data_IF_814278673036
#
_entry.id   IF_814278673036
#
_cell.length_a   1.000
_cell.length_b   1.000
_cell.length_c   1.000
_cell.angle_alpha   90.00
_cell.angle_beta   90.00
_cell.angle_gamma   90.00
#
_symmetry.space_group_name_H-M   'P 1'
#
loop_
_entity.id
_entity.type
_entity.pdbx_description
1 polymer ?
#
# COMPACT_ATOMS: atom_id res chain seq x y z
N UNK A 1 15.76 1.69 15.25
CA UNK A 1 15.63 0.55 14.96
C UNK A 1 14.80 0.50 13.48
N UNK A 2 13.69 1.17 13.43
CA UNK A 2 12.66 1.33 12.33
C UNK A 2 12.60 3.03 11.59
N UNK A 3 14.07 3.67 12.10
CA UNK A 3 14.57 4.52 11.14
C UNK A 3 14.74 4.01 9.57
N UNK A 4 14.97 4.75 8.98
CA UNK A 4 15.19 4.82 7.57
C UNK A 4 16.33 4.00 7.38
N UNK A 5 17.74 4.45 8.15
CA UNK A 5 18.99 3.80 7.99
C UNK A 5 18.96 2.45 8.91
N UNK A 6 17.70 2.08 9.65
CA UNK A 6 17.22 0.61 10.00
C UNK A 6 16.95 -0.05 9.23
N UNK A 7 15.98 0.24 8.71
CA UNK A 7 15.49 -0.35 7.17
C UNK A 7 15.44 -1.01 6.21
N UNK A 8 16.50 0.29 5.67
CA UNK A 8 17.17 0.01 3.94
C UNK A 8 17.92 -0.97 3.71
N UNK A 9 18.84 -1.97 4.56
CA UNK A 9 19.09 -2.65 4.27
C UNK A 9 18.12 -4.18 4.55
N UNK A 10 17.15 -4.02 4.97
CA UNK A 10 16.06 -4.68 4.52
C UNK A 10 15.11 -4.31 3.31
N UNK A 11 14.95 -3.94 2.68
CA UNK A 11 14.39 -3.64 1.99
C UNK A 11 15.38 -3.79 0.63
N UNK A 12 16.68 -3.88 0.71
CA UNK A 12 17.73 -4.59 -0.25
C UNK A 12 17.61 -5.92 -0.29
N UNK A 13 17.59 -6.42 1.05
CA UNK A 13 17.46 -8.22 1.27
C UNK A 13 16.56 -9.13 0.57
N UNK A 14 15.34 -8.12 0.43
CA UNK A 14 14.01 -8.53 0.16
C UNK A 14 13.99 -8.24 -0.96
N UNK A 15 14.91 -7.61 -2.15
CA UNK A 15 14.89 -7.40 -3.65
C UNK A 15 15.40 -8.09 -4.39
N UNK A 16 15.04 -8.72 -5.01
CA UNK A 16 15.74 -8.68 -6.95
C UNK A 16 15.43 -7.72 -7.67
N UNK A 17 16.35 -6.68 -8.02
CA UNK A 17 15.84 -5.45 -8.97
C UNK A 17 16.66 -6.23 -10.02
N UNK A 18 15.48 -5.91 -11.60
CA UNK A 18 15.80 -6.47 -12.43
C UNK A 18 15.80 -4.65 -13.39
N UNK A 19 16.79 -3.83 -12.99
CA UNK A 19 16.87 -2.42 -13.37
C UNK A 19 18.66 -2.20 -14.33
N UNK A 20 18.51 -1.43 -15.35
CA UNK A 20 19.57 -1.87 -16.54
C UNK A 20 20.77 -0.71 -15.61
N UNK A 21 20.73 -0.19 -15.01
CA UNK A 21 21.97 0.07 -13.81
C UNK A 21 22.19 -0.48 -12.42
N UNK A 22 23.07 -0.53 -12.10
CA UNK A 22 23.50 -0.71 -10.88
C UNK A 22 23.51 0.32 -9.51
N UNK A 23 22.55 -0.01 -8.85
CA UNK A 23 22.15 0.91 -8.05
C UNK A 23 22.49 0.75 -6.24
N UNK A 24 23.28 1.68 -5.75
CA UNK A 24 23.62 1.18 -4.37
C UNK A 24 22.56 1.38 -3.42
N UNK A 25 20.94 1.57 -3.76
CA UNK A 25 19.60 1.55 -3.09
C UNK A 25 19.32 0.44 -3.23
N UNK A 26 19.40 -0.60 -4.52
CA UNK A 26 18.74 -1.77 -4.87
C UNK A 26 18.75 -3.01 -4.37
N UNK A 27 17.90 -4.05 -3.87
CA UNK A 27 19.07 -5.42 -4.01
C UNK A 27 18.85 -6.33 -5.20
N UNK A 28 19.54 -7.62 -5.69
CA UNK A 28 20.13 -7.62 -6.87
C UNK A 28 19.95 -9.30 -5.80
N UNK A 29 19.74 -9.88 -4.93
CA UNK A 29 19.94 -11.04 -5.09
C UNK A 29 18.47 -11.78 -4.17
N UNK A 30 17.40 -10.83 -3.31
CA UNK A 30 16.42 -11.32 -2.75
C UNK A 30 15.47 -11.98 -3.27
N UNK A 31 14.23 -12.57 -2.73
CA UNK A 31 13.41 -13.58 -3.26
C UNK A 31 12.49 -12.86 -4.05
N UNK A 32 12.36 -11.32 -3.80
CA UNK A 32 11.06 -10.55 -4.18
C UNK A 32 11.84 -9.69 -5.86
N UNK A 33 11.29 -10.53 -7.09
CA UNK A 33 11.61 -9.78 -8.46
C UNK A 33 10.47 -8.88 -8.61
N UNK A 34 11.98 -7.53 -8.86
CA UNK A 34 11.20 -6.20 -9.17
C UNK A 34 11.44 -5.68 -10.65
N UNK A 35 10.56 -4.97 -11.13
CA UNK A 35 11.36 -4.64 -12.59
C UNK A 35 10.85 -3.65 -12.72
N UNK A 36 11.33 -2.28 -13.60
CA UNK A 36 10.53 -1.24 -13.87
C UNK A 36 10.38 -1.43 -15.33
N UNK A 37 9.13 -0.70 -15.26
CA UNK A 37 7.54 -0.37 -16.48
C UNK A 37 8.85 0.34 -17.29
N UNK A 38 8.31 -0.39 -19.06
CA UNK A 38 8.90 -0.66 -19.87
C UNK A 38 8.39 1.00 -20.64
N UNK A 39 7.02 1.41 -19.58
CA UNK A 39 6.34 2.40 -20.21
C UNK A 39 5.95 2.39 -21.74
N UNK A 40 5.25 1.32 -22.01
CA UNK A 40 5.34 0.66 -23.75
C UNK A 40 4.28 1.90 -24.56
N UNK A 41 3.52 2.31 -23.79
CA UNK A 41 2.36 3.57 -24.08
C UNK A 41 2.66 4.81 -24.20
N UNK A 42 2.69 5.48 -25.25
CA UNK A 42 3.14 6.83 -25.97
C UNK A 42 2.48 7.56 -24.78
N UNK A 43 1.02 7.56 -24.20
CA UNK A 43 0.57 8.52 -22.96
C UNK A 43 1.47 8.33 -22.10
N UNK A 44 2.37 7.30 -21.59
CA UNK A 44 3.24 7.24 -20.21
C UNK A 44 4.32 8.34 -20.29
N UNK A 45 4.97 8.16 -21.60
CA UNK A 45 6.30 9.14 -21.66
C UNK A 45 5.87 10.82 -22.00
N UNK A 46 4.31 10.63 -22.33
CA UNK A 46 3.98 12.25 -22.54
C UNK A 46 3.75 12.85 -21.40
N UNK A 47 3.21 11.69 -20.40
CA UNK A 47 3.14 12.12 -18.73
C UNK A 47 4.15 12.47 -17.99
N UNK A 48 5.40 12.16 -18.36
CA UNK A 48 6.69 12.10 -17.50
C UNK A 48 6.84 13.48 -18.38
N UNK A 49 6.63 13.63 -19.84
CA UNK A 49 7.38 15.00 -20.37
C UNK A 49 7.06 16.19 -19.53
N UNK A 50 5.74 16.44 -19.62
CA UNK A 50 4.37 17.05 -19.19
C UNK A 50 5.24 17.49 -17.58
N UNK A 51 4.91 16.71 -16.82
CA UNK A 51 5.60 16.65 -15.22
C UNK A 51 7.10 17.19 -15.51
N UNK A 52 7.83 17.15 -16.28
CA UNK A 52 9.37 18.17 -16.82
C UNK A 52 8.82 19.58 -17.18
N UNK A 53 7.97 19.60 -18.08
CA UNK A 53 7.78 21.21 -18.61
C UNK A 53 6.63 21.77 -17.64
N UNK A 54 6.42 20.97 -16.96
CA UNK A 54 5.51 21.79 -15.42
C UNK A 54 6.59 22.16 -14.56
N UNK A 55 7.71 22.07 -14.58
CA UNK A 55 9.03 22.50 -13.94
C UNK A 55 9.53 21.05 -12.52
N UNK A 56 8.67 20.24 -13.11
CA UNK A 56 9.20 18.91 -12.03
C UNK A 56 10.53 18.33 -12.84
N UNK A 57 11.35 17.71 -11.51
CA UNK A 57 12.36 16.51 -11.62
C UNK A 57 11.74 15.22 -12.31
N UNK A 58 12.68 14.63 -13.14
CA UNK A 58 11.93 13.23 -13.27
C UNK A 58 13.58 12.50 -12.57
N UNK A 59 12.88 11.49 -12.25
CA UNK A 59 13.70 10.75 -11.50
C UNK A 59 13.88 9.10 -12.17
N UNK A 60 15.03 8.45 -12.00
CA UNK A 60 15.61 7.33 -12.89
C UNK A 60 15.13 6.10 -11.58
N UNK A 61 14.82 6.31 -10.18
CA UNK A 61 14.49 5.62 -9.39
C UNK A 61 13.60 6.49 -8.19
N UNK A 62 12.38 6.34 -8.22
CA UNK A 62 11.52 6.83 -6.81
C UNK A 62 11.82 5.98 -5.79
N UNK A 63 12.10 4.70 -5.88
CA UNK A 63 12.65 4.04 -4.91
C UNK A 63 14.06 3.97 -3.94
N UNK A 64 14.84 4.93 -5.28
CA UNK A 64 16.12 5.15 -4.81
C UNK A 64 16.59 6.05 -4.09
N UNK A 65 17.68 7.14 -4.79
CA UNK A 65 17.83 8.26 -4.05
C UNK A 65 17.01 9.29 -4.40
N UNK A 66 16.23 9.57 -4.99
CA UNK A 66 15.17 10.80 -5.10
C UNK A 66 13.89 10.11 -5.47
N UNK A 67 12.90 10.05 -4.46
CA UNK A 67 11.78 10.01 -4.40
C UNK A 67 11.06 11.29 -5.71
N UNK A 68 11.11 12.15 -5.13
CA UNK A 68 10.09 13.24 -5.35
C UNK A 68 10.74 13.58 -7.13
N UNK A 69 9.30 13.49 -7.83
CA UNK A 69 9.39 13.76 -9.24
C UNK A 69 8.92 12.80 -9.85
N UNK A 70 8.79 12.83 -11.54
CA UNK A 70 8.07 11.74 -12.31
C UNK A 70 9.01 10.98 -12.52
N UNK A 71 8.29 9.58 -12.56
CA UNK A 71 9.07 8.13 -12.75
C UNK A 71 8.27 7.33 -13.58
N UNK A 72 9.07 6.16 -14.46
CA UNK A 72 8.52 4.39 -14.43
C UNK A 72 8.23 3.92 -13.44
N UNK A 73 6.87 3.50 -13.08
CA UNK A 73 7.14 2.84 -11.54
C UNK A 73 7.35 1.51 -11.75
N UNK A 74 7.29 1.09 -10.87
CA UNK A 74 8.00 -0.72 -10.69
C UNK A 74 7.55 -1.19 -10.09
N UNK A 75 6.94 -2.52 -10.54
CA UNK A 75 5.94 -4.24 -10.91
C UNK A 75 6.77 -5.08 -10.21
N UNK A 76 6.01 -6.26 -9.32
CA UNK A 76 6.76 -7.17 -8.75
C UNK A 76 6.26 -8.02 -9.85
N UNK A 77 6.60 -7.85 -10.71
CA UNK A 77 6.33 -9.24 -12.07
C UNK A 77 7.58 -9.72 -12.46
N UNK A 78 7.44 -11.08 -12.51
CA UNK A 78 8.62 -12.37 -12.96
C UNK A 78 7.86 -13.06 -14.06
N UNK A 79 8.73 -13.43 -15.58
CA UNK A 79 8.68 -14.23 -16.39
C UNK A 79 7.03 -14.43 -16.72
N UNK A 80 6.93 -12.24 -16.69
CA UNK A 80 5.36 -11.89 -16.76
C UNK A 80 3.91 -12.61 -16.23
N UNK A 81 4.61 -13.02 -15.52
CA UNK A 81 3.27 -13.31 -13.86
C UNK A 81 3.69 -12.67 -12.86
N UNK A 82 2.69 -12.45 -12.25
CA UNK A 82 2.62 -12.15 -10.56
C UNK A 82 3.23 -12.42 -9.50
N UNK A 83 4.50 -11.62 -9.13
CA UNK A 83 5.65 -12.15 -8.16
C UNK A 83 5.06 -11.97 -6.90
N UNK A 84 4.14 -12.76 -6.23
CA UNK A 84 3.75 -12.53 -4.97
C UNK A 84 4.80 -12.73 -3.71
N UNK A 85 4.47 -12.30 -2.43
CA UNK A 85 5.38 -13.55 -1.70
C UNK A 85 4.98 -14.70 -1.38
N UNK A 86 4.07 -15.48 -1.68
CA UNK A 86 3.52 -16.95 -1.71
C UNK A 86 4.80 -17.39 -2.73
N UNK A 87 4.60 -16.70 -3.83
CA UNK A 87 6.21 -17.39 -4.62
C UNK A 87 6.97 -16.68 -4.29
N UNK A 88 7.41 -15.94 -3.82
CA UNK A 88 8.66 -15.89 -3.43
C UNK A 88 9.57 -16.41 -1.75
N UNK A 89 8.68 -16.44 -1.21
CA UNK A 89 8.90 -16.65 0.39
C UNK A 89 7.98 -18.33 0.58
N UNK A 90 7.05 -18.14 0.55
CA UNK A 90 6.08 -19.66 0.83
C UNK A 90 6.07 -20.85 0.36
N UNK A 91 6.26 -20.71 -0.96
CA UNK A 91 6.67 -21.70 -2.03
C UNK A 91 7.83 -22.18 -1.37
N UNK A 92 8.95 -22.03 -1.46
CA UNK A 92 10.42 -22.06 -1.36
C UNK A 92 10.59 -23.00 0.18
N UNK A 93 9.62 -21.93 1.13
CA UNK A 93 9.79 -22.66 2.35
C UNK A 93 9.10 -23.78 2.44
N UNK A 94 7.94 -24.28 2.14
CA UNK A 94 7.67 -25.22 1.83
C UNK A 94 8.33 -26.61 1.10
N UNK A 95 8.82 -25.92 0.42
CA UNK A 95 9.64 -26.93 -0.58
C UNK A 95 11.04 -27.69 0.98
N UNK A 96 11.44 -27.55 1.85
CA UNK A 96 12.04 -27.40 2.85
C UNK A 96 11.77 -28.62 3.95
N UNK A 97 10.41 -29.21 3.64
CA UNK A 97 9.41 -29.84 4.25
C UNK A 97 9.42 -29.28 5.92
N UNK A 98 9.89 -28.14 6.33
CA UNK A 98 9.41 -27.68 7.99
C UNK A 98 8.64 -26.89 7.84
N UNK A 99 8.17 -26.27 6.87
CA UNK A 99 6.35 -25.37 7.21
C UNK A 99 5.50 -26.65 6.46
N UNK A 100 4.41 -26.39 8.02
CA UNK A 100 2.96 -27.30 7.32
C UNK A 100 2.11 -25.80 7.09
N UNK A 101 1.44 -26.15 5.69
CA UNK A 101 0.25 -25.47 5.90
C UNK A 101 -1.01 -25.68 6.40
N UNK A 102 -1.98 -24.93 7.01
CA UNK A 102 -3.13 -25.18 7.34
C UNK A 102 -4.03 -24.20 6.34
N UNK A 103 -5.14 -24.42 6.35
CA UNK A 103 -6.54 -23.94 5.73
C UNK A 103 -7.43 -23.60 6.35
N UNK A 104 -7.73 -22.89 7.05
CA UNK A 104 -9.06 -22.87 8.59
C UNK A 104 -9.28 -21.30 8.49
N UNK A 105 -10.16 -20.86 9.38
CA UNK A 105 -10.76 -19.71 9.82
C UNK A 105 -9.50 -19.44 11.36
N UNK A 106 -8.76 -18.45 11.50
CA UNK A 106 -8.15 -18.11 13.00
C UNK A 106 -8.90 -17.56 13.74
N UNK A 107 -9.64 -18.66 14.96
CA UNK A 107 -10.95 -17.68 15.95
C UNK A 107 -10.33 -16.38 16.85
N UNK A 108 -9.10 -17.19 17.31
CA UNK A 108 -8.04 -16.22 18.53
C UNK A 108 -6.87 -17.36 18.51
N UNK A 109 -6.22 -16.38 19.62
CA UNK A 109 -5.28 -16.86 19.86
C UNK A 109 -5.27 -17.63 21.27
N UNK A 110 -4.80 -18.72 21.81
CA UNK A 110 -5.09 -19.06 23.20
C UNK A 110 -3.71 -18.57 23.91
N UNK A 111 -4.74 -18.68 25.33
CA UNK A 111 -3.06 -17.43 26.46
C UNK A 111 -3.88 -18.84 27.38
N UNK A 112 -2.58 -18.80 28.44
CA UNK A 112 -2.26 -19.71 29.36
C UNK A 112 -1.19 -19.12 30.20
N UNK A 113 -2.12 -18.55 31.32
CA UNK A 113 -0.72 -17.59 31.88
C UNK A 113 0.13 -16.75 31.99
N UNK A 114 -0.84 -15.92 30.65
CA UNK A 114 -0.05 -14.31 29.94
C UNK A 114 0.83 -15.20 29.04
N UNK A 115 1.05 -16.23 28.41
CA UNK A 115 1.68 -16.15 27.45
C UNK A 115 0.57 -17.01 26.39
N UNK A 116 1.09 -16.90 25.20
CA UNK A 116 0.19 -17.12 24.21
C UNK A 116 0.79 -18.76 23.90
N UNK A 117 -0.12 -19.68 23.62
CA UNK A 117 0.06 -21.16 23.72
C UNK A 117 0.03 -21.96 22.19
N UNK A 118 -0.73 -21.08 21.50
CA UNK A 118 -1.48 -21.89 20.23
C UNK A 118 -2.59 -20.60 19.25
N UNK A 119 -3.21 -21.26 18.75
CA UNK A 119 -3.96 -20.85 18.14
C UNK A 119 -5.41 -21.60 17.89
N UNK A 120 -6.63 -21.07 18.15
CA UNK A 120 -7.71 -22.05 17.72
C UNK A 120 -8.19 -21.74 16.36
N UNK A 121 -8.13 -22.58 15.26
CA UNK A 121 -8.36 -22.60 13.88
C UNK A 121 -9.81 -23.53 13.87
N UNK A 122 -10.75 -22.98 13.37
CA UNK A 122 -11.85 -23.63 12.41
C UNK A 122 -11.15 -24.40 11.16
N UNK A 123 -11.81 -25.58 10.85
CA UNK A 123 -11.10 -26.14 10.15
C UNK A 123 -12.40 -26.84 9.67
N UNK A 124 -11.65 -27.94 7.84
CA UNK A 124 -12.73 -28.59 7.50
C UNK A 124 -13.58 -29.86 8.35
N UNK A 125 -14.39 -29.56 9.20
CA UNK A 125 -14.66 -30.90 10.47
C UNK A 125 -14.77 -30.72 11.94
N UNK A 126 -14.65 -29.27 11.90
CA UNK A 126 -14.56 -28.72 13.62
C UNK A 126 -13.32 -27.76 14.00
N UNK A 127 -13.14 -27.78 14.79
CA UNK A 127 -12.39 -26.42 15.67
C UNK A 127 -11.07 -27.43 16.51
N UNK A 128 -10.08 -26.89 15.61
CA UNK A 128 -8.86 -27.42 16.56
C UNK A 128 -7.83 -26.24 16.95
N UNK A 129 -7.05 -26.68 17.91
CA UNK A 129 -5.87 -25.86 18.42
C UNK A 129 -4.64 -26.77 18.13
N UNK A 130 -4.05 -25.48 17.20
CA UNK A 130 -2.76 -25.65 16.76
C UNK A 130 -1.48 -25.13 17.65
N UNK A 131 -1.13 -25.97 19.18
CA UNK A 131 0.06 -25.77 19.65
C UNK A 131 1.32 -24.91 19.28
N UNK A 132 1.64 -23.98 20.18
CA UNK A 132 2.90 -23.21 19.78
C UNK A 132 3.88 -23.51 20.68
N UNK A 133 5.31 -23.94 20.52
CA UNK A 133 6.02 -24.31 21.94
C UNK A 133 6.94 -23.22 22.04
N UNK A 134 6.80 -22.29 21.14
CA UNK A 134 8.06 -20.96 21.16
C UNK A 134 7.22 -20.14 21.24
N UNK A 135 6.39 -19.30 19.78
CA UNK A 135 5.79 -18.24 19.66
C UNK A 135 4.69 -18.32 18.90
N UNK A 136 3.72 -17.20 18.96
CA UNK A 136 2.28 -17.33 18.21
C UNK A 136 2.97 -15.70 16.75
N UNK A 137 3.21 -16.24 15.92
CA UNK A 137 3.45 -14.60 15.24
C UNK A 137 1.93 -14.20 14.14
N UNK A 138 1.22 -13.15 14.28
CA UNK A 138 -0.19 -12.50 13.77
C UNK A 138 0.51 -11.85 12.53
N UNK A 139 -0.26 -12.29 10.81
CA UNK A 139 -0.01 -11.78 10.01
C UNK A 139 -1.23 -11.59 9.74
N UNK A 140 -2.07 -11.19 10.19
CA UNK A 140 -3.87 -11.16 9.43
C UNK A 140 -4.10 -10.17 8.91
N UNK A 141 -3.18 -8.74 8.67
CA UNK A 141 -3.78 -7.70 8.08
C UNK A 141 -4.34 -6.89 9.34
N UNK A 142 -4.04 -5.33 8.46
CA UNK A 142 -4.42 -4.23 9.20
C UNK A 142 -5.85 -4.63 10.16
N UNK A 143 -6.68 -5.53 9.61
CA UNK A 143 -8.18 -5.41 9.48
C UNK A 143 -8.29 -6.81 10.43
N UNK A 144 -7.90 -7.61 10.37
CA UNK A 144 -8.33 -8.92 11.25
C UNK A 144 -7.31 -9.07 12.40
N UNK A 145 -5.91 -8.86 12.18
CA UNK A 145 -4.89 -9.12 13.43
C UNK A 145 -5.53 -8.31 14.26
N UNK A 146 -5.89 -7.07 14.61
CA UNK A 146 -7.13 -6.45 16.14
C UNK A 146 -7.96 -6.81 16.34
N UNK A 147 -8.80 -7.64 15.06
CA UNK A 147 -10.16 -8.35 15.46
C UNK A 147 -9.68 -9.62 15.95
N UNK A 148 -8.72 -10.25 16.35
CA UNK A 148 -7.75 -12.02 16.13
C UNK A 148 -7.53 -10.84 17.61
N UNK A 149 -6.68 -10.09 18.13
CA UNK A 149 -6.39 -9.59 19.59
C UNK A 149 -7.01 -9.79 20.27
N UNK A 150 -8.87 -8.79 19.90
CA UNK A 150 -9.68 -8.52 20.72
C UNK A 150 -10.28 -9.72 21.01
N UNK A 151 -10.48 -10.48 19.95
CA UNK A 151 -11.08 -12.36 20.27
C UNK A 151 -10.37 -12.61 21.12
N UNK A 152 -9.28 -13.06 21.65
CA UNK A 152 -7.97 -13.32 22.65
C UNK A 152 -8.35 -12.65 23.83
N UNK A 153 -9.48 -11.90 24.00
CA UNK A 153 -8.96 -10.89 25.58
C UNK A 153 -7.58 -9.67 25.40
N UNK A 154 -7.35 -9.48 24.30
CA UNK A 154 -6.27 -8.48 23.92
C UNK A 154 -6.90 -6.90 23.52
N UNK A 155 -7.53 -5.79 23.87
CA UNK A 155 -7.96 -4.74 23.73
C UNK A 155 -8.62 -3.72 24.38
N UNK A 156 -9.29 -2.83 23.74
CA UNK A 156 -9.92 -2.10 25.04
C UNK A 156 -11.07 -2.57 26.02
N UNK A 157 -10.61 -2.57 27.39
CA UNK A 157 -11.38 -3.65 28.32
C UNK A 157 -13.32 -3.48 28.16
N UNK A 158 -13.38 -2.04 28.07
CA UNK A 158 -15.31 -1.77 28.30
C UNK A 158 -15.48 -2.60 27.06
N UNK A 159 -14.54 -2.35 25.57
CA UNK A 159 -15.20 -2.91 24.58
C UNK A 159 -15.16 -4.63 24.36
N UNK A 160 -14.14 -5.16 25.29
CA UNK A 160 -14.29 -6.57 25.29
C UNK A 160 -15.32 -7.11 26.13
N UNK A 161 -15.43 -6.50 27.29
CA UNK A 161 -16.65 -6.96 28.09
C UNK A 161 -18.01 -6.59 27.59
N UNK A 162 -18.51 -5.56 27.02
CA UNK A 162 -19.79 -5.45 25.79
C UNK A 162 -19.74 -6.60 24.97
N UNK A 163 -18.31 -7.19 24.53
CA UNK A 163 -18.50 -8.58 24.04
C UNK A 163 -19.23 -9.58 24.81
N UNK A 164 -18.87 -9.39 25.85
CA UNK A 164 -18.54 -11.05 26.78
C UNK A 164 -17.39 -11.49 26.94
N UNK A 165 -16.43 -10.93 26.25
CA UNK A 165 -14.94 -11.20 26.20
C UNK A 165 -13.89 -11.27 27.20
N UNK A 166 -13.68 -12.42 27.73
CA UNK A 166 -12.40 -12.31 29.26
C UNK A 166 -11.34 -11.21 28.80
N UNK A 167 -11.37 -10.09 29.73
CA UNK A 167 -9.79 -9.36 29.46
C UNK A 167 -8.75 -10.04 29.71
N UNK A 168 -7.61 -10.52 28.59
CA UNK A 168 -6.37 -10.57 29.32
C UNK A 168 -5.37 -9.71 29.30
N UNK A 169 -5.45 -8.78 28.67
CA UNK A 169 -4.92 -7.55 28.72
C UNK A 169 -5.63 -6.27 28.06
N UNK A 170 -5.53 -5.14 29.07
CA UNK A 170 -6.07 -3.71 28.17
C UNK A 170 -5.36 -3.38 27.94
N UNK A 171 -5.27 -3.26 26.35
CA UNK A 171 -4.94 -2.76 25.70
C UNK A 171 -5.81 -1.66 24.51
N UNK A 172 -5.93 -0.40 25.16
CA UNK A 172 -6.80 0.62 23.91
C UNK A 172 -6.37 0.78 22.58
N UNK A 173 -4.89 0.37 22.32
CA UNK A 173 -4.67 1.10 21.01
C UNK A 173 -4.95 -0.29 19.93
N UNK A 174 -5.37 -1.12 20.56
CA UNK A 174 -6.01 -2.61 19.44
C UNK A 174 -7.23 -2.02 18.49
N UNK A 175 -6.94 -1.94 17.15
CA UNK A 175 -8.00 -1.62 16.55
C UNK A 175 -8.23 0.23 16.11
N UNK A 176 -7.47 0.61 16.75
CA UNK A 176 -7.49 2.19 16.47
C UNK A 176 -6.55 2.62 15.71
N UNK A 177 -5.95 3.97 15.33
CA UNK A 177 -5.16 4.49 14.71
C UNK A 177 -4.90 3.54 13.16
N UNK A 178 -6.36 3.27 12.47
CA UNK A 178 -6.78 2.97 11.25
C UNK A 178 -6.03 3.77 10.32
N UNK A 179 -5.42 3.52 9.23
CA UNK A 179 -4.89 4.86 8.37
C UNK A 179 -4.91 4.12 6.79
N UNK A 180 -5.44 4.83 5.75
CA UNK A 180 -5.66 4.79 4.20
C UNK A 180 -4.57 5.49 3.52
N UNK A 181 -4.76 5.12 2.00
CA UNK A 181 -4.19 6.48 1.13
C UNK A 181 -5.52 6.24 0.56
N UNK A 182 -5.98 7.45 0.44
CA UNK A 182 -6.70 8.09 -0.41
C UNK A 182 -6.52 8.05 -1.55
N UNK A 183 -7.43 8.36 -3.18
CA UNK A 183 -6.87 8.91 -4.24
C UNK A 183 -8.58 8.92 -5.06
N UNK A 184 -8.38 9.50 -5.99
CA UNK A 184 -9.69 10.08 -6.70
C UNK A 184 -8.96 9.44 -8.45
N UNK A 185 -9.91 9.40 -9.20
CA UNK A 185 -8.79 9.55 -10.89
C UNK A 185 -9.69 10.74 -11.58
N UNK A 186 -8.91 11.51 -11.98
CA UNK A 186 -8.84 12.44 -13.14
C UNK A 186 -9.32 11.28 -14.25
N UNK A 187 -10.54 11.83 -14.90
CA UNK A 187 -10.24 11.03 -16.22
C UNK A 187 -10.25 11.98 -17.49
N UNK A 188 -9.85 11.90 -18.74
CA UNK A 188 -9.15 12.38 -19.99
C UNK A 188 -9.66 11.61 -21.31
N UNK A 189 -10.34 12.01 -22.20
CA UNK A 189 -10.91 11.54 -23.41
C UNK A 189 -9.25 11.59 -24.07
N UNK A 190 -8.75 10.67 -24.80
CA UNK A 190 -8.01 10.66 -25.85
C UNK A 190 -8.49 11.06 -27.37
N UNK A 191 -7.81 12.37 -27.52
CA UNK A 191 -7.32 12.33 -29.40
C UNK A 191 -7.09 11.04 -30.21
N UNK A 192 -6.47 10.39 -29.68
CA UNK A 192 -6.05 9.72 -30.33
C UNK A 192 -6.32 7.94 -30.08
N UNK A 193 -6.32 6.84 -31.12
CA UNK A 193 -7.10 5.13 -30.28
C UNK A 193 -5.84 4.65 -29.56
N UNK A 194 -5.40 5.00 -28.69
CA UNK A 194 -3.68 4.91 -28.48
C UNK A 194 -3.74 3.91 -27.32
N UNK A 195 -5.13 3.93 -26.29
CA UNK A 195 -5.35 3.69 -25.17
C UNK A 195 -5.69 2.20 -25.01
N UNK A 196 -5.70 1.36 -24.03
CA UNK A 196 -6.10 0.15 -24.00
C UNK A 196 -7.47 -0.57 -24.26
N UNK A 197 -8.18 0.24 -24.37
CA UNK A 197 -9.73 0.64 -24.93
C UNK A 197 -9.62 -0.29 -26.51
N UNK A 198 -8.40 -0.25 -27.15
CA UNK A 198 -8.55 -1.26 -28.33
C UNK A 198 -8.61 -2.53 -28.20
N UNK A 199 -8.06 -3.01 -27.25
CA UNK A 199 -8.55 -4.43 -26.61
C UNK A 199 -9.73 -4.40 -26.01
N UNK A 200 -10.70 -4.02 -25.94
CA UNK A 200 -11.57 -4.34 -24.91
C UNK A 200 -12.66 -4.94 -25.54
N UNK A 201 -12.66 -5.31 -26.95
CA UNK A 201 -13.70 -6.21 -27.42
C UNK A 201 -13.02 -7.62 -27.55
N UNK A 202 -13.75 -8.47 -27.41
CA UNK A 202 -13.51 -9.97 -27.49
C UNK A 202 -12.49 -10.87 -27.63
N UNK A 203 -12.25 -10.06 -29.38
CA UNK A 203 -10.89 -10.53 -29.94
C UNK A 203 -9.55 -9.98 -29.62
N UNK A 204 -9.23 -8.77 -28.89
CA UNK A 204 -8.43 -8.02 -28.10
C UNK A 204 -8.45 -8.93 -27.36
N UNK A 205 -9.23 -8.76 -26.43
CA UNK A 205 -9.25 -9.63 -24.70
C UNK A 205 -8.91 -11.32 -25.22
N UNK A 206 -9.14 -12.00 -26.09
CA UNK A 206 -8.39 -13.34 -26.58
C UNK A 206 -7.27 -13.37 -26.84
N UNK A 207 -6.86 -11.97 -27.87
CA UNK A 207 -4.95 -12.21 -28.15
C UNK A 207 -4.39 -11.89 -27.26
N UNK A 208 -4.76 -10.80 -26.40
CA UNK A 208 -3.63 -10.67 -24.86
C UNK A 208 -4.11 -11.62 -24.45
N UNK A 209 -5.04 -12.39 -24.12
CA UNK A 209 -5.03 -13.99 -23.23
C UNK A 209 -4.23 -14.88 -23.82
N UNK A 210 -4.24 -14.96 -25.06
CA UNK A 210 -3.39 -15.96 -25.99
C UNK A 210 -1.85 -15.83 -25.99
N UNK A 211 -1.60 -14.26 -25.97
CA UNK A 211 0.06 -14.23 -25.83
C UNK A 211 0.39 -14.46 -24.43
N UNK A 212 -0.30 -14.02 -23.12
CA UNK A 212 -0.09 -14.24 -21.84
C UNK A 212 -0.08 -15.67 -21.87
N UNK A 213 -0.78 -16.55 -22.13
CA UNK A 213 -0.96 -17.95 -21.89
C UNK A 213 0.00 -18.97 -22.65
N UNK A 214 0.85 -18.27 -23.84
CA UNK A 214 1.64 -19.25 -24.62
C UNK A 214 2.85 -18.54 -24.51
N UNK A 215 3.04 -17.16 -24.64
CA UNK A 215 4.45 -16.54 -24.49
C UNK A 215 5.13 -15.88 -23.32
N UNK A 216 3.93 -15.69 -21.90
CA UNK A 216 3.76 -14.99 -20.67
C UNK A 216 4.56 -13.70 -21.36
N UNK A 217 4.19 -12.87 -22.32
CA UNK A 217 4.21 -11.65 -23.17
C UNK A 217 3.20 -10.93 -23.16
N UNK A 218 3.11 -9.56 -23.59
CA UNK A 218 2.52 -8.48 -24.03
C UNK A 218 1.71 -7.70 -22.69
N UNK A 219 0.36 -7.77 -23.00
CA UNK A 219 0.01 -6.57 -22.57
C UNK A 219 -0.75 -7.40 -20.74
N UNK A 220 -0.84 -8.49 -21.65
CA UNK A 220 -1.48 -9.67 -19.81
C UNK A 220 -0.21 -9.82 -18.98
N UNK A 221 0.89 -9.38 -18.84
CA UNK A 221 2.04 -9.31 -18.11
C UNK A 221 2.60 -8.08 -17.18
N UNK A 222 1.70 -7.19 -17.54
CA UNK A 222 1.68 -5.66 -16.78
C UNK A 222 0.73 -5.27 -15.77
N UNK A 223 0.99 -4.69 -15.03
CA UNK A 223 -0.52 -4.18 -14.12
C UNK A 223 -1.11 -2.97 -14.94
N UNK A 224 -0.25 -2.18 -15.87
CA UNK A 224 -0.61 -0.92 -16.74
C UNK A 224 -0.20 0.25 -16.24
N UNK A 225 -0.25 0.43 -14.70
CA UNK A 225 0.63 1.47 -13.75
C UNK A 225 1.64 1.20 -14.00
N UNK A 226 2.19 1.89 -15.30
CA UNK A 226 3.47 2.31 -15.84
C UNK A 226 4.71 3.41 -15.56
N UNK A 227 3.77 4.54 -15.42
CA UNK A 227 3.87 5.88 -14.68
C UNK A 227 3.84 6.71 -13.69
N UNK A 228 4.42 7.44 -12.71
CA UNK A 228 3.80 7.94 -11.31
C UNK A 228 4.75 9.33 -11.74
N UNK A 229 4.31 10.05 -10.23
CA UNK A 229 4.87 10.97 -9.94
C UNK A 229 4.70 10.61 -8.26
N UNK A 230 5.49 11.29 -7.55
CA UNK A 230 5.68 11.91 -5.74
C UNK A 230 5.96 13.49 -6.01
N UNK A 231 5.29 14.03 -5.65
CA UNK A 231 4.95 15.25 -5.78
C UNK A 231 4.35 16.25 -4.29
N UNK A 232 5.05 17.24 -3.58
CA UNK A 232 4.63 18.26 -2.64
C UNK A 232 3.38 18.86 -2.80
N UNK A 233 2.44 19.16 -2.22
CA UNK A 233 1.28 19.80 -2.20
C UNK A 233 1.71 21.49 -2.40
N UNK A 234 2.90 21.71 -1.04
CA UNK A 234 2.98 22.97 -0.67
C UNK A 234 4.66 23.12 -0.59
N UNK A 235 5.30 24.41 -0.55
CA UNK A 235 6.73 24.72 0.44
C UNK A 235 5.95 24.81 1.64
N UNK A 236 7.25 24.74 2.49
CA UNK A 236 7.38 23.51 4.14
C UNK A 236 6.55 22.43 3.75
N UNK A 237 6.59 21.82 3.11
CA UNK A 237 6.87 20.36 2.78
C UNK A 237 7.85 19.54 2.71
N UNK A 238 8.35 18.67 3.53
CA UNK A 238 9.70 18.04 3.76
C UNK A 238 10.46 16.87 2.71
N UNK A 239 8.77 16.38 2.24
CA UNK A 239 8.81 14.90 1.22
C UNK A 239 7.45 15.34 0.55
N UNK A 240 7.43 14.76 -0.36
CA UNK A 240 6.11 14.43 -0.90
C UNK A 240 5.21 14.04 -0.42
N UNK A 241 3.78 14.95 -0.47
CA UNK A 241 2.68 14.23 0.16
C UNK A 241 1.05 13.68 -0.85
N UNK A 242 1.59 13.89 -2.24
CA UNK A 242 0.97 13.56 -2.95
C UNK A 242 1.44 12.53 -4.25
N UNK A 243 0.59 11.56 -4.35
CA UNK A 243 1.03 10.35 -5.44
C UNK A 243 0.43 10.19 -6.67
N UNK A 244 0.95 10.45 -7.66
CA UNK A 244 0.60 10.19 -8.98
C UNK A 244 0.60 9.16 -9.24
N UNK A 245 -0.76 8.15 -10.04
CA UNK A 245 -0.77 7.04 -11.04
C UNK A 245 -0.94 6.70 -12.17
N UNK A 246 -0.65 7.04 -13.24
CA UNK A 246 -0.98 7.18 -14.60
C UNK A 246 -1.64 6.16 -15.29
N UNK A 247 -2.44 5.67 -16.31
CA UNK A 247 -3.05 4.86 -16.40
C UNK A 247 -3.58 4.90 -18.06
N UNK A 248 -2.86 4.22 -19.01
CA UNK A 248 -3.65 4.26 -20.59
C UNK A 248 -4.72 3.62 -20.88
N UNK A 249 -5.81 4.16 -20.01
CA UNK A 249 -7.22 3.75 -19.73
C UNK A 249 -7.86 4.71 -19.16
N UNK A 250 -9.70 4.70 -19.39
CA UNK A 250 -10.48 5.42 -18.71
C UNK A 250 -11.23 4.14 -18.05
N UNK A 251 -11.37 4.28 -17.27
CA UNK A 251 -12.21 2.63 -16.70
C UNK A 251 -12.89 3.30 -15.33
N UNK A 252 -14.22 3.20 -14.84
CA UNK A 252 -15.13 2.93 -13.52
C UNK A 252 -14.29 1.77 -13.37
N UNK A 253 -14.58 1.77 -11.71
CA UNK A 253 -14.59 0.69 -11.00
C UNK A 253 -15.33 -0.35 -11.05
N UNK A 254 -16.57 -0.22 -11.71
CA UNK A 254 -17.51 -1.67 -11.71
C UNK A 254 -17.10 -1.75 -13.21
N UNK A 255 -15.83 -1.71 -14.18
CA UNK A 255 -15.09 -2.52 -14.71
C UNK A 255 -15.57 -1.85 -15.89
N UNK A 256 -16.92 -0.57 -16.12
CA UNK A 256 -17.17 -0.01 -18.00
C UNK A 256 -15.90 1.10 -17.82
N UNK A 257 -16.11 0.86 -19.10
CA UNK A 257 -15.26 1.85 -19.93
C UNK A 257 -15.90 3.18 -19.92
N UNK A 258 -15.19 4.40 -19.72
CA UNK A 258 -16.12 5.52 -19.40
C UNK A 258 -16.44 5.72 -20.72
N UNK A 259 -17.37 6.62 -20.52
CA UNK A 259 -18.70 6.59 -21.05
C UNK A 259 -18.23 7.16 -23.34
N UNK A 260 -16.96 7.61 -23.21
CA UNK A 260 -16.19 7.80 -24.80
C UNK A 260 -15.07 7.04 -25.18
N UNK A 261 -15.48 5.66 -24.71
CA UNK A 261 -14.36 4.97 -25.35
C UNK A 261 -12.68 4.79 -25.00
N UNK A 262 -12.05 5.55 -26.28
CA UNK A 262 -10.34 5.64 -25.84
C UNK A 262 -10.59 6.82 -24.65
N UNK A 263 -9.69 6.19 -23.38
CA UNK A 263 -9.48 7.59 -22.77
C UNK A 263 -8.40 7.00 -21.88
N UNK A 264 -7.42 8.21 -21.00
CA UNK A 264 -6.61 7.30 -20.13
C UNK A 264 -6.83 8.52 -18.39
N UNK A 265 -6.20 7.81 -17.79
CA UNK A 265 -6.80 8.44 -15.89
C UNK A 265 -5.13 8.68 -15.49
N UNK A 266 -5.45 9.58 -14.63
CA UNK A 266 -4.42 9.92 -13.10
C UNK A 266 -5.13 9.88 -12.24
N UNK A 267 -4.89 8.74 -11.21
CA UNK A 267 -5.22 8.22 -10.07
C UNK A 267 -4.08 9.23 -8.70
N UNK A 268 -5.01 9.92 -7.91
CA UNK A 268 -4.46 11.02 -7.26
C UNK A 268 -4.66 11.52 -5.78
N UNK A 269 -4.20 11.65 -4.74
CA UNK A 269 -4.04 11.71 -3.32
C UNK A 269 -3.42 12.02 -2.94
N UNK A 270 -3.45 12.42 -1.60
CA UNK A 270 -2.59 12.90 -0.39
C UNK A 270 -2.00 11.25 0.30
N UNK A 271 -1.02 10.96 0.37
CA UNK A 271 -0.39 10.43 0.86
C UNK A 271 -0.39 10.11 2.74
N UNK A 272 -0.51 11.30 3.24
CA UNK A 272 -0.03 11.48 4.67
C UNK A 272 -1.50 12.25 5.54
N UNK A 273 -2.37 11.20 5.20
CA UNK A 273 -3.59 12.40 5.85
C UNK A 273 -3.45 11.94 7.24
N UNK A 274 -3.64 12.83 8.30
CA UNK A 274 -3.64 13.11 9.72
C UNK A 274 -5.16 12.45 9.96
N UNK A 275 -6.72 11.94 9.50
CA UNK A 275 -7.15 11.69 9.60
C UNK A 275 -7.12 10.14 10.28
N UNK A 276 -7.84 9.55 11.16
CA UNK A 276 -7.91 8.20 11.71
C UNK A 276 -8.52 7.29 12.53
N UNK A 277 -8.66 6.18 11.90
CA UNK A 277 -10.00 5.70 12.04
C UNK A 277 -9.83 4.52 12.74
N UNK A 278 -10.62 3.53 13.03
CA UNK A 278 -10.95 2.20 13.90
C UNK A 278 -11.29 1.12 13.57
N UNK A 279 -11.23 -0.02 13.97
CA UNK A 279 -11.51 -1.48 13.54
C UNK A 279 -11.91 -1.86 14.78
N UNK A 280 -13.19 -2.32 15.09
CA UNK A 280 -13.89 -2.76 16.23
C UNK A 280 -14.25 -4.47 15.51
N UNK A 281 -14.72 -5.28 17.27
CA UNK A 281 -15.72 -6.02 16.96
C UNK A 281 -17.13 -5.78 16.63
N UNK A 282 -17.84 -6.39 15.70
CA UNK A 282 -19.30 -6.67 15.69
C UNK A 282 -20.05 -7.32 16.67
N UNK A 283 -19.18 -8.20 16.86
CA UNK A 283 -19.95 -10.04 18.23
C UNK A 283 -18.48 -10.21 18.39
N UNK A 284 -18.77 -11.49 19.32
CA UNK A 284 -17.62 -12.34 19.63
C UNK A 284 -17.72 -13.40 18.78
N UNK A 285 -18.42 -13.25 17.95
CA UNK A 285 -18.59 -14.31 17.04
C UNK A 285 -17.04 -14.63 15.96
N UNK A 286 -16.35 -15.11 15.77
CA UNK A 286 -14.98 -15.30 15.32
C UNK A 286 -15.42 -15.04 13.38
N UNK A 287 -16.60 -15.79 13.15
CA UNK A 287 -16.94 -15.90 11.65
C UNK A 287 -17.72 -13.79 11.34
N UNK A 288 -18.04 -13.27 12.46
CA UNK A 288 -19.05 -12.25 11.91
C UNK A 288 -17.65 -10.75 11.85
N UNK A 289 -18.05 -10.14 10.43
CA UNK A 289 -17.18 -9.60 9.70
C UNK A 289 -17.45 -7.87 10.88
N UNK A 290 -15.66 -7.21 11.29
CA UNK A 290 -15.79 -6.47 11.90
C UNK A 290 -16.40 -5.09 11.98
N UNK A 291 -16.31 -3.82 12.48
CA UNK A 291 -16.78 -2.76 12.01
C UNK A 291 -15.37 -2.05 12.07
N UNK A 292 -15.85 -1.35 10.39
CA UNK A 292 -14.64 -0.86 10.25
C UNK A 292 -14.86 0.73 9.77
N UNK A 293 -13.98 1.70 10.48
CA UNK A 293 -14.49 3.00 10.08
C UNK A 293 -13.57 3.88 10.08
N UNK A 294 -12.96 4.44 8.52
CA UNK A 294 -11.89 4.80 8.44
C UNK A 294 -11.85 6.28 8.76
N UNK A 295 -12.95 6.74 9.09
CA UNK A 295 -13.21 9.09 9.38
C UNK A 295 -12.38 9.17 8.23
N UNK A 296 -12.63 8.98 6.74
CA UNK A 296 -11.79 9.66 5.98
C UNK A 296 -12.17 11.31 6.14
N UNK A 297 -10.89 11.53 5.38
CA UNK A 297 -11.76 13.47 5.29
C UNK A 297 -12.31 13.95 5.96
N UNK A 298 -11.70 13.65 8.22
CA UNK A 298 -12.67 14.09 9.06
C UNK A 298 -11.39 15.42 9.30
N UNK A 299 -10.34 15.32 8.82
CA UNK A 299 -9.31 16.77 8.82
C UNK A 299 -9.37 17.32 7.74
N UNK A 300 -9.55 18.80 8.12
CA UNK A 300 -9.29 20.27 6.97
C UNK A 300 -7.96 20.00 5.69
N UNK A 301 -6.76 19.12 6.68
CA UNK A 301 -5.76 19.14 6.13
C UNK A 301 -5.89 18.27 4.63
N UNK A 302 -6.68 17.26 4.45
CA UNK A 302 -6.87 15.99 3.63
C UNK A 302 -7.76 16.70 2.40
N UNK A 303 -8.87 17.81 2.68
CA UNK A 303 -9.59 18.06 1.58
C UNK A 303 -8.59 19.42 0.69
N UNK A 304 -7.81 19.96 1.73
CA UNK A 304 -6.54 20.96 1.06
C UNK A 304 -5.48 20.47 0.10
N UNK A 305 -5.19 18.89 0.78
CA UNK A 305 -3.98 18.77 -0.38
C UNK A 305 -5.03 17.82 -1.73
N UNK A 306 -6.06 17.37 -1.29
CA UNK A 306 -6.65 17.17 -2.47
C UNK A 306 -7.16 18.05 -3.41
N UNK A 307 -7.39 19.19 -3.23
CA UNK A 307 -7.76 20.37 -4.51
C UNK A 307 -6.19 20.43 -4.62
N UNK A 308 -5.56 20.53 -3.76
CA UNK A 308 -4.33 20.71 -4.82
C UNK A 308 -3.72 19.62 -5.53
N UNK A 309 -4.01 18.30 -5.56
CA UNK A 309 -3.53 17.28 -6.39
C UNK A 309 -4.29 17.01 -7.73
N UNK A 310 -5.22 18.03 -7.62
CA UNK A 310 -6.38 17.74 -8.20
C UNK A 310 -6.35 19.44 -9.76
N UNK A 311 -5.36 20.06 -8.80
CA UNK A 311 -5.20 21.79 -9.50
C UNK A 311 -4.17 21.08 -10.18
N UNK A 312 -2.97 20.86 -9.69
CA UNK A 312 -1.79 19.96 -10.06
C UNK A 312 -1.88 19.15 -10.93
N UNK A 313 -2.84 18.24 -11.42
CA UNK A 313 -3.00 16.76 -12.43
C UNK A 313 -3.08 18.10 -13.62
N UNK A 314 -4.71 19.09 -13.38
CA UNK A 314 -4.86 19.93 -14.66
C UNK A 314 -3.62 20.55 -15.21
N UNK A 315 -2.67 21.85 -14.26
CA UNK A 315 -1.85 21.99 -14.22
C UNK A 315 -0.69 21.10 -15.84
N UNK A 316 -0.63 19.81 -14.93
CA UNK A 316 0.46 18.70 -15.44
C UNK A 316 -0.26 18.94 -17.03
N UNK A 317 -1.54 18.23 -17.00
CA UNK A 317 -2.45 17.83 -18.14
C UNK A 317 -2.60 18.64 -19.28
N UNK A 318 -1.75 20.27 -18.71
CA UNK A 318 -2.29 21.32 -19.88
C UNK A 318 -1.23 21.24 -20.27
N UNK A 319 0.06 20.31 -20.47
CA UNK A 319 1.34 21.08 -21.02
C UNK A 319 1.84 20.84 -22.58
N UNK A 320 2.51 21.12 -23.15
CA UNK A 320 3.09 21.07 -24.51
C UNK A 320 3.08 19.38 -24.90
N UNK A 321 3.41 18.39 -24.23
CA UNK A 321 3.53 17.12 -24.21
C UNK A 321 2.33 16.17 -24.32
N UNK A 322 1.40 16.67 -23.86
CA UNK A 322 0.09 16.19 -23.56
C UNK A 322 -0.99 16.86 -24.72
N UNK A 323 -0.90 17.93 -25.21
CA UNK A 323 -1.69 18.85 -26.01
C UNK A 323 -2.01 17.37 -27.73
N UNK A 324 -1.21 16.78 -27.91
CA UNK A 324 -1.40 16.01 -29.18
C UNK A 324 -2.51 14.58 -28.77
N UNK A 325 -2.39 14.71 -27.09
CA UNK A 325 -2.81 12.86 -26.54
C UNK A 325 -4.09 13.54 -26.30
N UNK A 326 -4.57 14.85 -25.35
CA UNK A 326 -5.90 15.01 -24.91
C UNK A 326 -6.71 15.41 -25.48
N UNK A 327 -8.12 15.41 -25.21
CA UNK A 327 -9.30 15.71 -26.46
C UNK A 327 -9.58 16.56 -24.97
N UNK A 328 -10.25 16.27 -23.92
CA UNK A 328 -10.56 17.26 -22.91
C UNK A 328 -11.14 16.31 -21.74
N UNK A 329 -10.99 16.92 -20.28
CA UNK A 329 -11.24 16.27 -18.99
C UNK A 329 -12.73 16.12 -18.85
N UNK A 330 -13.11 14.53 -18.66
CA UNK A 330 -14.04 14.09 -18.37
C UNK A 330 -14.53 14.08 -16.99
N UNK A 331 -13.91 13.79 -16.27
CA UNK A 331 -14.46 13.79 -14.94
C UNK A 331 -12.92 14.61 -13.97
N UNK A 332 -13.10 15.73 -13.03
CA UNK A 332 -14.10 16.00 -12.39
C UNK A 332 -14.96 16.95 -13.50
N UNK A 333 -13.94 17.45 -14.65
CA UNK A 333 -15.08 18.32 -15.74
C UNK A 333 -14.53 19.49 -15.64
N UNK A 334 -14.62 20.45 -16.71
CA UNK A 334 -14.22 21.73 -16.75
C UNK A 334 -14.56 22.48 -16.16
N UNK A 335 -16.00 22.41 -15.58
CA UNK A 335 -16.90 23.31 -14.85
C UNK A 335 -16.36 23.24 -13.27
N UNK A 336 -15.86 22.20 -12.85
CA UNK A 336 -15.68 22.40 -11.59
C UNK A 336 -14.32 22.75 -11.03
N UNK A 337 -14.49 24.21 -11.25
CA UNK A 337 -13.41 24.63 -10.70
C UNK A 337 -12.94 25.47 -9.34
N UNK A 338 -14.27 26.02 -8.48
CA UNK A 338 -13.82 26.41 -7.21
C UNK A 338 -13.84 25.20 -6.17
N UNK A 339 -13.30 25.63 -5.03
CA UNK A 339 -13.42 24.43 -3.96
C UNK A 339 -14.41 23.96 -3.91
N UNK A 340 -15.28 24.43 -3.41
CA UNK A 340 -16.78 23.59 -3.11
C UNK A 340 -17.27 22.58 -4.21
N UNK A 341 -16.79 22.78 -5.54
CA UNK A 341 -17.20 21.82 -6.61
C UNK A 341 -15.94 20.84 -6.57
N UNK A 342 -15.19 21.18 -6.35
CA UNK A 342 -13.73 19.55 -6.19
C UNK A 342 -13.69 18.95 -4.92
N UNK A 343 -14.61 19.51 -3.74
CA UNK A 343 -15.11 18.98 -2.67
C UNK A 343 -16.15 18.03 -3.01
N UNK A 344 -17.28 18.24 -3.51
CA UNK A 344 -18.22 17.80 -3.45
C UNK A 344 -17.95 16.62 -4.80
N UNK A 345 -17.20 16.87 -6.03
CA UNK A 345 -16.51 15.77 -6.18
C UNK A 345 -15.65 14.88 -5.49
N UNK A 346 -14.60 14.97 -5.03
CA UNK A 346 -13.67 14.47 -3.63
C UNK A 346 -14.76 13.49 -3.11
N UNK A 347 -15.82 13.98 -2.64
CA UNK A 347 -16.58 13.34 -1.67
C UNK A 347 -17.77 11.90 -2.10
N UNK A 348 -17.41 12.45 -3.61
CA UNK A 348 -18.43 11.61 -4.54
C UNK A 348 -17.55 10.03 -5.04
N UNK A 349 -16.40 10.86 -4.99
CA UNK A 349 -15.29 9.77 -6.12
C UNK A 349 -13.87 9.04 -5.51
N UNK A 350 -14.16 9.70 -4.01
CA UNK A 350 -12.63 9.41 -3.04
C UNK A 350 -12.95 7.82 -3.05
N UNK A 351 -11.81 7.12 -3.45
CA UNK A 351 -12.14 5.80 -3.12
C UNK A 351 -10.28 5.27 -2.11
N UNK A 352 -10.21 4.29 -1.28
CA UNK A 352 -9.28 3.34 -0.59
C UNK A 352 -8.11 3.06 -1.86
N UNK A 353 -7.37 3.41 -1.65
CA UNK A 353 -5.63 2.84 -2.51
C UNK A 353 -5.59 1.68 -1.84
N UNK A 354 -6.55 0.55 -1.29
CA UNK A 354 -6.13 -0.40 -0.30
C UNK A 354 -4.54 -0.61 0.07
N UNK A 355 -4.56 0.73 0.94
CA UNK A 355 -3.23 0.58 2.22
C UNK A 355 -3.91 0.59 3.42
N UNK A 356 -4.45 -0.35 4.09
CA UNK A 356 -5.14 -0.14 5.33
C UNK A 356 -3.88 -0.37 6.33
N UNK A 357 -3.44 0.37 7.33
CA UNK A 357 -2.20 -0.21 8.06
C UNK A 357 -3.03 0.32 9.75
N UNK A 358 -1.96 0.08 10.47
CA UNK A 358 -1.66 1.31 12.02
C UNK A 358 -2.48 0.65 13.01
N UNK A 359 -3.31 -0.58 12.65
CA UNK A 359 -4.39 -0.88 14.03
C UNK A 359 -4.35 -1.77 14.98
N UNK A 360 -2.76 -2.20 14.83
CA UNK A 360 -1.98 -2.98 15.98
C UNK A 360 -0.52 -1.99 15.98
N UNK A 361 -0.58 -0.98 16.39
CA UNK A 361 0.50 1.00 16.53
C UNK A 361 1.77 0.10 17.22
N UNK A 362 2.83 -0.17 16.32
CA UNK A 362 4.02 -0.08 17.13
C UNK A 362 4.07 1.19 18.04
N UNK A 363 5.29 1.32 19.36
CA UNK A 363 5.69 2.51 20.28
C UNK A 363 6.72 1.88 21.49
N UNK A 364 6.85 2.80 22.09
CA UNK A 364 7.74 2.50 23.44
C UNK A 364 6.78 1.63 23.88
N UNK A 365 7.14 0.50 25.13
CA UNK A 365 6.24 -0.36 25.96
C UNK A 365 5.57 0.13 26.89
N UNK A 366 5.73 1.98 27.18
CA UNK A 366 4.83 2.48 28.27
C UNK A 366 3.72 3.35 27.45
N UNK A 367 4.21 3.40 26.23
CA UNK A 367 2.91 3.72 25.53
C UNK A 367 1.28 3.52 25.83
N UNK A 368 0.74 3.84 26.40
CA UNK A 368 -0.77 3.31 26.37
C UNK A 368 -1.67 2.83 25.29
N UNK A 369 -1.31 3.56 23.77
CA UNK A 369 -1.93 3.58 22.82
C UNK A 369 -1.04 2.97 21.79
N UNK A 370 0.34 1.79 22.24
CA UNK A 370 0.93 1.10 21.31
C UNK A 370 -0.15 -0.16 21.47
N UNK A 371 0.51 -0.72 20.57
CA UNK A 371 -0.06 -2.38 20.50
C UNK A 371 0.75 -3.62 20.57
N UNK A 372 1.91 -3.22 19.65
CA UNK A 372 3.25 -4.10 20.27
C UNK A 372 4.76 -2.58 20.01
N UNK A 373 5.42 -3.34 20.78
CA UNK A 373 6.80 -2.70 21.36
C UNK A 373 7.81 -2.71 20.15
N UNK A 374 9.08 -2.08 20.33
CA UNK A 374 9.71 -1.72 18.86
C UNK A 374 10.34 -3.33 18.52
N UNK A 375 10.31 -4.24 19.16
CA UNK A 375 10.47 -5.97 18.74
C UNK A 375 9.39 -6.44 17.98
N UNK A 376 8.23 -5.71 17.78
CA UNK A 376 6.56 -6.22 17.07
C UNK A 376 6.16 -7.25 18.49
N UNK A 377 6.91 -7.41 19.46
CA UNK A 377 5.91 -7.89 20.75
C UNK A 377 4.86 -7.74 21.27
N UNK A 378 3.48 -8.23 21.42
CA UNK A 378 2.22 -7.72 21.59
C UNK A 378 2.28 -7.32 23.09
N UNK A 379 2.20 -6.37 23.60
CA UNK A 379 2.34 -5.42 25.25
C UNK A 379 1.26 -6.26 25.81
N UNK A 380 1.70 -7.19 27.02
CA UNK A 380 1.23 -7.40 28.26
C UNK A 380 0.61 -9.24 27.79
N UNK A 381 1.52 -9.57 26.85
CA UNK A 381 1.18 -11.35 26.68
C UNK A 381 2.73 -12.04 26.31
N UNK A 382 3.04 -12.92 26.65
CA UNK A 382 4.07 -13.77 26.27
C UNK A 382 4.12 -14.57 25.23
N UNK A 383 5.58 -14.51 24.26
CA UNK A 383 5.06 -15.23 23.37
C UNK A 383 4.57 -15.06 22.18
N UNK A 384 4.27 -13.96 21.85
CA UNK A 384 2.98 -13.25 21.06
C UNK A 384 3.65 -11.84 20.41
N UNK A 385 3.78 -12.23 18.50
CA UNK A 385 4.33 -11.05 17.93
C UNK A 385 2.90 -10.66 16.76
N UNK A 386 3.17 -9.51 16.40
CA UNK A 386 2.58 -8.94 15.21
C UNK A 386 3.49 -8.75 14.02
N UNK A 387 3.10 -9.34 12.82
CA UNK A 387 4.46 -9.30 11.73
C UNK A 387 3.36 -8.46 10.36
N UNK A 388 2.68 -7.60 10.73
CA UNK A 388 1.86 -7.39 9.26
C UNK A 388 1.73 -5.51 9.06
N UNK A 389 0.80 -4.76 8.48
CA UNK A 389 0.87 -3.79 8.33
C UNK A 389 0.03 -3.00 9.04
N UNK A 390 -0.18 -3.74 10.38
CA UNK A 390 -0.87 -3.29 11.54
C UNK A 390 -0.31 -2.27 12.68
N UNK A 391 1.09 -2.97 12.52
CA UNK A 391 2.09 -2.64 13.59
C UNK A 391 2.66 -0.95 12.91
N UNK A 392 2.38 -0.49 11.86
CA UNK A 392 2.25 1.06 10.98
C UNK A 392 2.44 2.05 12.43
N UNK A 393 3.03 2.65 12.85
CA UNK A 393 2.82 3.85 13.69
C UNK A 393 2.07 5.29 12.84
N UNK A 394 2.85 5.16 11.26
CA UNK A 394 2.34 5.99 10.17
C UNK A 394 2.10 5.40 9.19
N UNK A 395 1.01 5.45 8.24
CA UNK A 395 1.46 5.21 7.15
C UNK A 395 2.98 5.34 6.22
N UNK A 396 3.31 4.45 5.73
CA UNK A 396 4.34 5.14 4.82
C UNK A 396 4.03 5.70 3.23
N UNK A 397 5.40 6.43 2.85
CA UNK A 397 4.94 7.67 1.99
C UNK A 397 5.17 6.87 0.22
N UNK A 398 3.87 5.97 0.02
CA UNK A 398 3.81 5.66 -1.13
C UNK A 398 3.14 4.04 -1.15
N UNK A 399 2.92 2.87 -1.90
CA UNK A 399 2.41 1.81 -1.45
C UNK A 399 2.90 0.99 -0.80
N UNK A 400 1.88 0.24 -0.03
CA UNK A 400 2.32 -0.37 1.90
C UNK A 400 2.88 -1.79 0.97
N UNK A 401 2.90 -2.16 -0.04
CA UNK A 401 3.39 -3.82 -0.43
C UNK A 401 4.96 -4.08 0.02
N UNK A 402 5.48 -2.96 -0.36
CA UNK A 402 6.89 -3.10 0.19
C UNK A 402 7.15 -3.44 1.85
N UNK A 403 7.40 -2.06 2.35
CA UNK A 403 7.05 -1.47 3.69
C UNK A 403 6.83 -3.17 4.10
N UNK A 404 5.05 -3.65 4.26
CA UNK A 404 4.92 -4.64 4.59
C UNK A 404 5.97 -6.20 4.73
N UNK A 405 6.29 -6.47 3.88
CA UNK A 405 7.14 -7.29 3.43
C UNK A 405 8.52 -7.18 4.04
N UNK A 406 8.77 -6.01 3.82
CA UNK A 406 9.46 -5.50 5.27
C UNK A 406 9.83 -5.64 6.32
N UNK A 407 8.38 -5.47 7.04
CA UNK A 407 8.03 -6.25 8.43
C UNK A 407 8.30 -6.92 8.38
N UNK A 408 7.96 -8.62 7.49
CA UNK A 408 8.28 -9.89 7.97
C UNK A 408 9.62 -9.78 7.63
N UNK A 409 10.41 -9.27 7.07
CA UNK A 409 11.73 -9.44 7.11
C UNK A 409 12.31 -9.58 8.36
N UNK A 410 11.93 -8.04 8.59
CA UNK A 410 12.80 -7.94 10.20
C UNK A 410 12.59 -8.03 11.09
N UNK A 411 10.95 -8.74 11.31
CA UNK A 411 10.59 -9.47 12.60
C UNK A 411 10.78 -10.69 12.31
N UNK A 412 11.70 -11.51 11.13
CA UNK A 412 12.06 -12.73 10.96
C UNK A 412 13.63 -12.68 11.76
N UNK A 413 14.18 -11.55 11.54
CA UNK A 413 15.60 -11.34 12.14
C UNK A 413 15.35 -11.31 14.09
N UNK A 414 14.29 -10.59 14.36
CA UNK A 414 13.82 -10.58 15.64
C UNK A 414 13.53 -11.67 16.26
N UNK A 415 13.19 -12.45 15.82
CA UNK A 415 12.76 -13.95 16.27
C UNK A 415 14.20 -14.85 16.43
N UNK A 416 15.02 -14.27 15.63
CA UNK A 416 16.26 -15.28 14.94
C UNK A 416 17.50 -14.27 16.38
N UNK A 417 17.04 -13.17 17.04
CA UNK A 417 18.09 -12.44 17.60
C UNK A 417 19.26 -11.63 16.86
N UNK A 418 18.64 -11.32 16.02
CA UNK A 418 19.69 -11.07 14.49
C UNK A 418 19.02 -9.46 14.26
N UNK A 419 20.23 -8.93 13.80
CA UNK A 419 19.70 -7.35 12.97
C UNK A 419 20.48 -7.36 12.04
N UNK A 420 20.31 -6.60 11.26
CA UNK A 420 21.45 -5.98 9.93
C UNK A 420 21.82 -4.70 9.57
N UNK A 421 23.49 -4.76 9.92
CA UNK A 421 24.15 -3.64 10.37
C UNK A 421 23.02 -2.20 9.21
N UNK A 422 22.83 -1.11 9.78
CA UNK A 422 22.39 0.49 9.11
C UNK A 422 23.06 0.67 8.25
N UNK A 423 22.41 1.29 7.67
CA UNK A 423 22.92 1.69 6.03
C UNK A 423 22.80 3.34 6.27
N UNK A 424 23.31 4.19 6.68
CA UNK A 424 23.56 5.97 6.84
C UNK A 424 23.04 6.59 5.16
N UNK A 425 22.64 6.12 3.92
CA UNK A 425 22.52 6.85 3.70
C UNK A 425 21.04 7.50 3.49
N UNK A 426 21.22 8.46 3.09
CA UNK A 426 19.83 9.32 3.34
C UNK A 426 19.27 9.61 1.78
N UNK A 427 18.15 9.58 1.49
CA UNK A 427 17.64 9.98 0.09
C UNK A 427 17.56 11.39 -0.40
N UNK A 428 17.77 11.82 -1.18
CA UNK A 428 17.49 13.21 -1.52
C UNK A 428 16.47 13.97 -0.96
N UNK A 429 16.54 15.26 -0.29
CA UNK A 429 15.54 16.43 0.07
C UNK A 429 15.68 16.97 -0.64
N UNK A 430 14.30 17.96 -1.57
CA UNK A 430 14.57 18.97 -2.67
C UNK A 430 15.58 20.21 -1.40
N UNK A 431 16.57 21.44 -1.67
CA UNK A 431 16.99 22.15 -1.23
C UNK A 431 16.18 23.09 -0.60
N UNK A 432 15.18 23.38 -1.60
CA UNK A 432 14.35 24.60 -1.40
C UNK A 432 13.29 24.31 -0.76
N UNK A 433 13.42 23.14 -0.34
CA UNK A 433 11.62 22.54 0.11
C UNK A 433 10.68 23.37 1.26
N UNK A 434 11.86 24.54 2.18
CA UNK A 434 10.97 25.24 2.87
C UNK A 434 10.02 26.56 1.98
N UNK A 435 10.68 26.97 1.03
CA UNK A 435 10.30 27.98 0.14
C UNK A 435 9.41 27.86 -1.08
N UNK A 436 10.37 26.88 -1.59
CA UNK A 436 8.83 26.60 -3.17
C UNK A 436 8.09 24.82 -3.10
N UNK A 437 7.47 24.57 -3.78
CA UNK A 437 7.16 23.84 -3.86
C UNK A 437 7.47 23.07 -4.96
N UNK A 438 8.09 23.77 -6.03
CA UNK A 438 9.45 22.86 -6.93
C UNK A 438 10.24 24.23 -7.60
#
# INVERSE_FOLDING_TARGET
>A
GWDYAGVLPYYRRLEHWHGDKASDWRGTDGPLHVRRARQWNPLMKAFVAAGREAGYPVTEDYNGYQQEGFAAFDMSVHNGRRWSTANAYLRPALRTGRVRLVRGLAQRVVIENGRATGVEVAIKGGTETIRATREVILSASSINTPKLLMLSGIGPAAHLADHGIELVADRPGVGQNLQDHLEVYVQFAAKQPITLYRYWNLLGKALIGAQWLFLKSGHGASNQFESCAFLRSAAGIEYPDIQFHFLPIAVRYDGKAAAEGHGFQVHTGPMRSPSRGSVTLRSADPAAPPVIRFNYMEAEEDWQVFRTALRLTREIMAQPAMAPHMKHEIQPGAAAESDAALDAFIREHAESAYHPCGTARMGAADDPSAVVDPEARVIGVDGLRVADSSIFPRVTNGNTNAPSILVGEKVADHILGRVLPRDDRAPWIHPDWRTSQR
#
